data_IF_695102561392
#
_entry.id   IF_695102561392
#
_cell.length_a   1.000
_cell.length_b   1.000
_cell.length_c   1.000
_cell.angle_alpha   90.00
_cell.angle_beta   90.00
_cell.angle_gamma   90.00
#
_symmetry.space_group_name_H-M   'P 1'
#
loop_
_entity.id
_entity.type
_entity.pdbx_description
1 polymer ?
#
# COMPACT_ATOMS: atom_id res chain seq x y z
N UNK A 1 28.33 -18.34 9.05
CA UNK A 1 26.46 -18.37 9.05
C UNK A 1 26.28 -18.53 10.21
N UNK A 2 25.49 -16.93 10.14
CA UNK A 2 25.02 -17.40 11.61
C UNK A 2 22.92 -17.50 11.41
N UNK A 3 22.81 -17.98 12.42
CA UNK A 3 20.96 -18.16 12.20
C UNK A 3 20.80 -16.73 12.44
N UNK A 4 19.79 -16.07 11.90
CA UNK A 4 18.79 -15.18 11.87
C UNK A 4 18.41 -15.38 13.24
N UNK A 5 18.02 -15.81 14.19
CA UNK A 5 17.42 -15.76 15.66
C UNK A 5 16.38 -14.40 15.46
N UNK A 6 15.04 -14.85 14.33
CA UNK A 6 13.71 -13.96 14.70
C UNK A 6 12.87 -14.07 15.89
N UNK A 7 13.27 -13.93 17.15
CA UNK A 7 12.70 -14.04 18.25
C UNK A 7 11.12 -13.39 18.19
N UNK A 8 10.03 -13.86 18.59
CA UNK A 8 8.87 -13.34 18.59
C UNK A 8 8.42 -11.82 18.36
N UNK A 9 7.59 -11.91 17.29
CA UNK A 9 6.52 -10.76 17.35
C UNK A 9 4.93 -11.58 17.61
N UNK A 10 4.49 -11.19 19.01
CA UNK A 10 3.38 -11.53 19.67
C UNK A 10 1.78 -11.87 18.17
N UNK A 11 0.84 -12.26 18.59
CA UNK A 11 0.07 -12.82 17.71
C UNK A 11 -0.95 -12.19 16.67
N UNK A 12 -1.00 -12.07 15.52
CA UNK A 12 -1.86 -11.50 14.45
C UNK A 12 -3.07 -11.44 15.36
N UNK A 13 -3.54 -9.97 16.09
CA UNK A 13 -4.97 -9.43 16.16
C UNK A 13 -5.23 -9.03 15.51
N UNK A 14 -5.70 -10.21 14.29
CA UNK A 14 -7.09 -9.52 13.15
C UNK A 14 -8.19 -8.99 13.75
N UNK A 15 -8.28 -8.62 15.09
CA UNK A 15 -9.26 -7.86 15.86
C UNK A 15 -9.23 -6.40 14.95
N UNK A 16 -10.23 -5.86 14.08
CA UNK A 16 -11.32 -5.04 14.05
C UNK A 16 -11.83 -4.35 12.81
N UNK A 17 -12.63 -5.42 12.11
CA UNK A 17 -13.71 -5.03 11.47
C UNK A 17 -14.65 -4.00 12.27
N UNK A 18 -14.23 -2.66 12.54
CA UNK A 18 -15.11 -1.55 12.90
C UNK A 18 -15.73 -1.11 11.68
N UNK A 19 -16.95 -1.37 11.80
CA UNK A 19 -18.27 -0.67 11.00
C UNK A 19 -17.59 0.95 11.04
N UNK A 20 -17.80 2.00 10.23
CA UNK A 20 -17.47 3.42 9.43
C UNK A 20 -18.35 3.85 11.12
N UNK A 21 -17.12 4.39 12.52
CA UNK A 21 -17.48 5.73 12.75
C UNK A 21 -15.95 6.01 12.39
N UNK A 22 -15.79 7.02 11.55
CA UNK A 22 -14.69 7.82 10.72
C UNK A 22 -13.34 8.29 12.03
N UNK A 23 -12.94 7.54 12.24
CA UNK A 23 -12.03 8.16 13.71
C UNK A 23 -10.74 8.91 12.54
N UNK A 24 -10.58 10.15 12.99
CA UNK A 24 -10.13 10.88 12.10
C UNK A 24 -8.38 10.21 11.86
N UNK A 25 -8.01 10.10 10.67
CA UNK A 25 -6.45 9.90 10.52
C UNK A 25 -5.91 10.31 11.20
N UNK A 26 -4.38 9.78 11.49
CA UNK A 26 -3.03 10.76 12.41
C UNK A 26 -3.02 11.48 10.78
N UNK A 27 -1.82 12.30 11.21
CA UNK A 27 -0.96 13.14 10.14
C UNK A 27 0.03 11.86 9.10
N UNK A 28 0.20 10.95 10.04
CA UNK A 28 0.93 9.67 9.95
C UNK A 28 0.18 8.84 8.88
N UNK A 29 -0.98 8.54 9.03
CA UNK A 29 -1.55 7.97 8.45
C UNK A 29 -1.98 8.32 6.84
N UNK A 30 -2.28 9.58 7.44
CA UNK A 30 -2.98 10.27 5.69
C UNK A 30 -1.62 10.79 5.21
N UNK A 31 -0.59 10.45 4.98
CA UNK A 31 0.57 10.52 4.41
C UNK A 31 0.89 9.53 3.62
N UNK A 32 0.43 8.39 4.68
CA UNK A 32 1.11 6.96 3.90
C UNK A 32 -0.35 6.84 2.44
N UNK A 33 -1.48 7.09 3.01
CA UNK A 33 -2.53 6.81 2.07
C UNK A 33 -2.79 8.01 1.14
N UNK A 34 -2.15 8.90 1.07
CA UNK A 34 -2.14 9.92 0.04
C UNK A 34 -0.90 9.44 -1.11
N UNK A 35 0.29 8.89 -0.46
CA UNK A 35 1.57 8.46 -1.21
C UNK A 35 1.48 7.76 -1.97
N UNK A 36 0.93 6.56 -1.34
CA UNK A 36 -0.04 5.36 -2.23
C UNK A 36 -1.18 5.27 -3.25
N UNK A 37 -1.75 6.67 -3.09
CA UNK A 37 -2.94 6.68 -4.03
C UNK A 37 -2.20 7.33 -4.97
N UNK A 38 -0.88 8.65 -4.74
CA UNK A 38 -0.36 8.90 -5.58
C UNK A 38 0.41 8.18 -6.63
N UNK A 39 1.09 7.33 -5.67
CA UNK A 39 2.17 5.82 -6.67
C UNK A 39 1.61 5.46 -7.47
N UNK A 40 0.20 4.79 -7.00
CA UNK A 40 -0.90 4.05 -7.51
C UNK A 40 -1.15 4.78 -9.30
N UNK A 41 -1.69 6.40 -9.21
CA UNK A 41 -2.35 6.78 -10.45
C UNK A 41 -0.71 7.04 -11.33
N UNK A 42 0.26 7.31 -10.65
CA UNK A 42 1.87 7.53 -11.60
C UNK A 42 1.61 6.19 -12.21
N UNK A 43 1.43 4.86 -11.54
CA UNK A 43 1.68 3.83 -12.17
C UNK A 43 0.55 3.58 -13.86
N UNK A 44 -0.71 3.99 -13.48
CA UNK A 44 -1.35 4.36 -14.62
C UNK A 44 -0.76 4.97 -15.45
N UNK A 45 -0.60 6.22 -14.97
CA UNK A 45 -0.34 7.39 -16.13
C UNK A 45 1.16 6.61 -17.18
N UNK A 46 2.56 5.86 -16.05
CA UNK A 46 3.18 5.62 -16.81
C UNK A 46 2.90 3.87 -18.04
N UNK A 47 1.97 3.26 -17.23
CA UNK A 47 1.44 2.47 -17.83
C UNK A 47 1.46 2.26 -19.54
N UNK A 48 1.28 3.54 -19.71
CA UNK A 48 0.34 3.92 -21.43
C UNK A 48 1.50 4.38 -22.21
N UNK A 49 2.80 4.64 -21.36
CA UNK A 49 4.04 4.96 -21.52
C UNK A 49 5.13 4.41 -21.81
N UNK A 50 5.11 3.18 -20.51
CA UNK A 50 6.32 3.13 -20.63
C UNK A 50 6.06 0.92 -20.47
N UNK A 51 7.32 0.35 -21.14
CA UNK A 51 7.41 -1.26 -21.18
C UNK A 51 7.48 -1.75 -19.79
N UNK A 52 6.34 -2.28 -19.53
CA UNK A 52 6.40 -3.02 -18.15
C UNK A 52 8.18 -3.74 -17.14
N UNK A 53 9.20 -4.16 -18.55
CA UNK A 53 10.25 -4.11 -18.58
C UNK A 53 11.21 -3.07 -18.11
N UNK A 54 10.63 -1.83 -18.23
CA UNK A 54 11.41 -0.17 -17.82
C UNK A 54 11.34 -0.71 -16.74
N UNK A 55 12.39 -0.05 -16.00
CA UNK A 55 13.23 0.82 -14.79
C UNK A 55 12.30 1.32 -13.98
N UNK A 56 12.22 2.52 -14.63
CA UNK A 56 10.98 3.27 -13.95
C UNK A 56 9.77 2.51 -13.41
N UNK A 57 9.16 1.26 -13.90
CA UNK A 57 7.98 0.87 -13.59
C UNK A 57 8.48 0.12 -12.49
N UNK A 58 9.52 -0.85 -12.53
CA UNK A 58 10.11 -1.55 -11.77
C UNK A 58 10.37 -0.60 -10.36
N UNK A 59 10.60 0.14 -10.22
CA UNK A 59 11.14 1.13 -9.31
C UNK A 59 9.64 1.57 -8.72
N UNK A 60 8.65 2.02 -9.45
CA UNK A 60 7.34 2.10 -9.11
C UNK A 60 7.00 1.75 -8.13
N UNK A 61 7.10 0.29 -8.85
CA UNK A 61 6.23 -0.84 -8.00
C UNK A 61 7.26 -1.50 -6.59
N UNK A 62 8.09 -0.98 -6.66
CA UNK A 62 8.60 -1.52 -5.61
C UNK A 62 8.64 -0.13 -4.37
N UNK A 63 8.19 1.03 -4.76
CA UNK A 63 7.86 1.90 -3.71
C UNK A 63 6.32 1.81 -3.44
N UNK A 64 5.30 1.62 -4.61
CA UNK A 64 3.95 1.09 -4.23
C UNK A 64 4.08 0.41 -3.07
N UNK A 65 4.89 -0.95 -3.01
CA UNK A 65 4.76 -2.15 -2.33
C UNK A 65 5.54 -1.61 -0.66
N UNK A 66 6.39 -0.78 -0.63
CA UNK A 66 6.96 -0.12 0.61
C UNK A 66 5.83 0.56 1.53
N UNK A 67 5.61 1.42 0.64
CA UNK A 67 4.31 2.13 1.44
C UNK A 67 3.29 1.77 1.58
N UNK A 68 2.70 0.40 0.74
CA UNK A 68 1.42 -0.59 1.17
C UNK A 68 2.14 -1.19 2.37
N UNK A 69 3.23 -1.59 2.78
CA UNK A 69 3.74 -2.00 4.10
C UNK A 69 3.57 -0.79 5.33
N UNK A 70 3.98 0.26 4.81
CA UNK A 70 4.25 1.46 5.89
C UNK A 70 2.62 1.81 6.36
N UNK A 71 1.59 1.57 5.03
CA UNK A 71 0.23 1.45 5.45
C UNK A 71 -0.45 0.28 6.24
N UNK A 72 0.07 -0.69 6.29
CA UNK A 72 0.19 -2.06 7.00
C UNK A 72 0.52 -1.82 8.50
N UNK A 73 1.47 -1.30 9.23
CA UNK A 73 2.30 -1.16 10.10
C UNK A 73 1.20 0.30 10.74
N UNK A 74 0.76 0.88 10.00
CA UNK A 74 0.21 1.96 10.60
C UNK A 74 -1.62 1.16 10.60
N UNK A 75 -2.12 0.16 10.56
CA UNK A 75 -3.27 -0.03 10.85
C UNK A 75 -3.81 0.04 9.84
N UNK A 76 -3.94 0.82 8.45
CA UNK A 76 -4.47 0.85 7.30
C UNK A 76 -4.69 0.17 6.12
N UNK A 77 -4.42 -1.07 6.36
CA UNK A 77 -4.48 -2.25 5.60
C UNK A 77 -5.60 -2.64 4.58
N UNK A 78 -7.30 -2.20 5.52
CA UNK A 78 -7.91 -1.75 5.07
C UNK A 78 -8.22 -1.19 3.76
N UNK A 79 -7.90 0.32 4.16
CA UNK A 79 -8.15 1.37 3.30
C UNK A 79 -6.60 1.33 1.66
N UNK A 80 -6.02 0.89 2.13
CA UNK A 80 -4.74 0.62 1.04
C UNK A 80 -5.31 -0.49 0.45
N UNK A 81 -5.88 -1.27 0.59
CA UNK A 81 -6.82 -2.27 -0.46
C UNK A 81 -7.97 -1.57 -1.06
N UNK A 82 -8.72 -0.89 -0.55
CA UNK A 82 -9.72 -0.32 -1.19
C UNK A 82 -9.26 0.61 -2.31
N UNK A 83 -7.45 1.34 -2.19
CA UNK A 83 -7.29 2.08 -3.24
C UNK A 83 -6.72 0.93 -4.43
N UNK A 84 -6.34 -0.17 -3.84
CA UNK A 84 -5.53 -0.78 -4.85
C UNK A 84 -6.95 -1.47 -5.91
N UNK A 85 -8.25 -1.72 -5.29
CA UNK A 85 -9.45 -2.18 -6.14
C UNK A 85 -10.05 -1.30 -6.98
N UNK A 86 -9.95 0.43 -6.16
CA UNK A 86 -10.29 1.34 -7.15
C UNK A 86 -9.59 1.57 -8.49
N UNK A 87 -8.09 1.41 -8.31
CA UNK A 87 -6.35 1.46 -9.27
C UNK A 87 -7.29 0.87 -10.12
N UNK A 88 -7.47 -1.24 -9.91
CA UNK A 88 -7.64 -2.03 -10.31
C UNK A 88 -9.03 -1.64 -11.49
N UNK A 89 -10.47 -1.11 -10.84
CA UNK A 89 -11.28 -0.80 -11.39
C UNK A 89 -11.59 0.26 -12.57
N UNK A 90 -10.22 1.27 -11.90
CA UNK A 90 -9.96 2.36 -13.08
C UNK A 90 -9.24 1.86 -14.09
N UNK A 91 -8.63 0.68 -14.31
CA UNK A 91 -7.73 -0.08 -15.37
C UNK A 91 -8.65 -0.94 -15.98
N UNK A 92 -9.61 -1.03 -15.89
CA UNK A 92 -10.57 -2.17 -16.77
C UNK A 92 -11.82 -1.36 -17.75
N UNK A 93 -11.65 0.16 -17.30
CA UNK A 93 -12.66 0.85 -17.70
C UNK A 93 -12.04 1.79 -19.67
#
# INVERSE_FOLDING_TARGET
MLPFDIQRRDPVNESQHQARGARPYSPLQLLFLLRLARLLRERQEYANLLSPDDWRMKLLNKAIYSTYCDCVEQGLAGDAKALFERDQATNRA
#
